data_IF_537248841186
#
_entry.id   IF_537248841186
#
_cell.length_a   1.000
_cell.length_b   1.000
_cell.length_c   1.000
_cell.angle_alpha   90.00
_cell.angle_beta   90.00
_cell.angle_gamma   90.00
#
_symmetry.space_group_name_H-M   'P 1'
#
loop_
_entity.id
_entity.type
_entity.pdbx_description
1 polymer ?
#
# COMPACT_ATOMS: atom_id res chain seq x y z
N UNK A 1 35.62 -11.97 6.45
CA UNK A 1 35.65 -10.39 5.99
C UNK A 1 34.02 -10.42 5.17
N UNK A 2 34.21 -11.38 4.27
CA UNK A 2 32.83 -11.23 3.24
C UNK A 2 31.80 -12.05 3.95
N UNK A 3 32.09 -12.34 4.96
CA UNK A 3 30.78 -13.46 5.39
C UNK A 3 29.82 -12.42 6.68
N UNK A 4 30.75 -11.65 6.72
CA UNK A 4 30.19 -10.20 8.01
C UNK A 4 29.46 -9.10 7.24
N UNK A 5 29.94 -9.08 5.87
CA UNK A 5 28.92 -8.00 5.11
C UNK A 5 27.98 -9.16 4.46
N UNK A 6 27.78 -9.73 4.41
CA UNK A 6 26.36 -10.95 3.82
C UNK A 6 25.54 -10.78 4.97
N UNK A 7 25.92 -11.06 6.56
CA UNK A 7 25.42 -10.69 7.41
C UNK A 7 24.60 -9.52 7.54
N UNK A 8 25.60 -8.59 7.21
CA UNK A 8 25.65 -6.90 7.24
C UNK A 8 24.21 -6.71 6.65
N UNK A 9 24.33 -7.36 5.05
CA UNK A 9 22.97 -6.87 4.12
C UNK A 9 21.65 -7.55 4.43
N UNK A 10 22.16 -8.78 5.08
CA UNK A 10 20.48 -9.64 5.38
C UNK A 10 20.29 -9.12 6.62
N UNK A 11 20.89 -8.18 7.91
CA UNK A 11 20.56 -7.71 9.30
C UNK A 11 20.07 -6.52 8.75
N UNK A 12 20.06 -5.86 7.93
CA UNK A 12 19.28 -4.43 7.11
C UNK A 12 18.05 -4.72 6.46
N UNK A 13 17.85 -6.20 5.79
CA UNK A 13 16.64 -6.31 5.50
C UNK A 13 16.07 -6.61 6.04
N UNK A 14 16.02 -7.06 7.46
CA UNK A 14 14.57 -7.31 8.75
C UNK A 14 14.26 -5.89 9.15
N UNK A 15 14.69 -4.64 9.26
CA UNK A 15 14.01 -3.72 9.46
C UNK A 15 13.34 -2.74 9.16
N UNK A 16 13.05 -3.21 7.31
CA UNK A 16 11.84 -2.08 6.26
C UNK A 16 10.65 -3.30 5.75
N UNK A 17 10.66 -4.72 6.24
CA UNK A 17 9.05 -5.10 5.84
C UNK A 17 7.85 -4.84 6.97
N UNK A 18 6.78 -4.47 6.46
CA UNK A 18 5.28 -4.47 7.33
C UNK A 18 5.30 -5.57 7.27
N UNK A 19 5.12 -6.00 8.98
CA UNK A 19 4.66 -7.23 9.71
C UNK A 19 4.13 -8.25 8.86
N UNK A 20 3.97 -10.01 8.76
CA UNK A 20 3.83 -11.01 7.77
C UNK A 20 1.99 -10.71 8.24
N UNK A 21 1.55 -10.82 9.40
CA UNK A 21 -0.08 -10.49 9.64
C UNK A 21 -0.46 -9.57 8.91
N UNK A 22 -0.36 -7.91 8.20
CA UNK A 22 -0.61 -6.91 7.66
C UNK A 22 -0.89 -7.62 5.98
N UNK A 23 -0.41 -9.01 5.62
CA UNK A 23 -0.25 -9.10 4.20
C UNK A 23 -1.54 -10.23 4.23
N UNK A 24 -2.31 -10.19 2.57
CA UNK A 24 -3.29 -10.64 2.19
C UNK A 24 -2.03 -11.66 0.99
N UNK A 25 -2.42 -12.81 1.33
CA UNK A 25 -1.52 -14.14 0.72
C UNK A 25 -2.14 -15.24 -0.46
N UNK A 26 -3.42 -15.43 0.17
CA UNK A 26 -3.84 -16.89 -0.05
C UNK A 26 -4.80 -16.38 -1.34
N UNK A 27 -4.63 -17.35 -2.36
CA UNK A 27 -5.48 -16.99 -3.42
C UNK A 27 -6.99 -17.09 -3.18
N UNK A 28 -7.67 -17.43 -2.33
CA UNK A 28 -8.80 -17.71 -1.30
C UNK A 28 -8.90 -16.54 -1.18
N UNK A 29 -8.03 -15.39 -0.30
CA UNK A 29 -8.48 -14.15 -0.06
C UNK A 29 -8.04 -13.35 -1.17
N UNK A 30 -7.37 -13.63 -1.69
CA UNK A 30 -7.49 -12.51 -3.23
C UNK A 30 -9.07 -12.17 -3.84
N UNK A 31 -9.44 -13.84 -4.29
CA UNK A 31 -10.12 -14.28 -5.16
C UNK A 31 -11.69 -13.85 -4.48
N UNK A 32 -11.89 -13.33 -2.85
CA UNK A 32 -12.67 -13.24 -2.02
C UNK A 32 -12.91 -11.72 -2.01
N UNK A 33 -11.75 -11.16 -2.40
CA UNK A 33 -11.58 -9.33 -2.16
C UNK A 33 -12.25 -9.09 -3.69
N UNK A 34 -11.59 -9.70 -4.78
CA UNK A 34 -11.97 -9.51 -5.98
C UNK A 34 -13.35 -9.55 -6.51
N UNK A 35 -14.09 -10.84 -5.76
CA UNK A 35 -15.57 -10.81 -6.03
C UNK A 35 -16.37 -10.52 -5.10
N UNK A 36 -16.19 -10.43 -4.43
CA UNK A 36 -17.40 -9.76 -2.92
C UNK A 36 -16.92 -8.61 -2.60
N UNK A 37 -15.50 -7.74 -2.78
CA UNK A 37 -15.18 -6.81 -2.62
C UNK A 37 -16.01 -5.44 -3.34
N UNK A 38 -15.93 -4.20 -2.90
CA UNK A 38 -15.94 -2.74 -3.73
C UNK A 38 -14.47 -2.51 -4.59
N UNK A 39 -14.40 -1.73 -5.50
CA UNK A 39 -13.26 -1.54 -6.34
C UNK A 39 -13.53 0.59 -6.42
N UNK A 40 -12.40 1.23 -5.82
CA UNK A 40 -12.00 2.45 -6.20
C UNK A 40 -10.59 2.59 -7.44
N UNK A 41 -10.89 3.24 -8.10
CA UNK A 41 -9.38 3.46 -8.98
C UNK A 41 -9.00 5.19 -9.14
N UNK A 42 -7.67 4.82 -9.81
CA UNK A 42 -6.81 6.10 -9.95
C UNK A 42 -6.47 6.00 -11.10
N UNK A 43 -5.64 6.91 -11.84
CA UNK A 43 -4.65 6.37 -13.14
C UNK A 43 -3.72 5.51 -12.70
N UNK A 44 -3.05 5.33 -11.61
CA UNK A 44 -2.20 5.04 -11.25
C UNK A 44 -2.22 3.04 -10.34
N UNK A 45 -3.29 3.55 -10.00
CA UNK A 45 -3.74 2.55 -8.97
C UNK A 45 -5.03 1.78 -9.06
N UNK A 46 -5.60 0.87 -8.94
CA UNK A 46 -6.84 0.17 -8.64
C UNK A 46 -6.60 -0.72 -7.22
N UNK A 47 -8.11 -0.05 -5.86
CA UNK A 47 -8.10 -0.81 -4.89
C UNK A 47 -9.16 -1.65 -4.49
N UNK A 48 -9.32 -2.53 -4.59
CA UNK A 48 -10.10 -3.90 -4.40
C UNK A 48 -10.31 -3.82 -2.97
N UNK A 49 -11.68 -3.64 -1.74
CA UNK A 49 -11.74 -3.65 -0.59
C UNK A 49 -12.91 -4.30 -0.04
N UNK A 50 -13.10 -5.12 1.37
CA UNK A 50 -13.83 -5.98 1.97
C UNK A 50 -13.66 -5.34 2.80
N UNK A 51 -14.98 -5.38 3.91
CA UNK A 51 -14.68 -5.55 5.15
C UNK A 51 -15.09 -6.92 5.88
N UNK A 52 -14.25 -6.84 6.77
CA UNK A 52 -13.93 -8.02 7.84
C UNK A 52 -13.66 -7.70 9.16
N UNK A 53 -14.35 -8.57 9.64
CA UNK A 53 -14.15 -7.97 11.47
C UNK A 53 -12.39 -8.84 11.39
N UNK A 54 -11.62 -8.12 12.03
CA UNK A 54 -10.54 -8.51 12.37
C UNK A 54 -9.23 -7.44 12.88
N UNK A 55 -8.23 -7.67 13.70
CA UNK A 55 -7.48 -6.77 14.82
C UNK A 55 -6.40 -6.29 14.53
N UNK A 56 -6.40 -5.74 12.78
CA UNK A 56 -5.54 -4.77 11.76
C UNK A 56 -5.85 -5.35 10.65
N UNK A 57 -5.89 -4.30 9.63
CA UNK A 57 -5.84 -4.32 8.22
C UNK A 57 -4.67 -5.58 7.69
N UNK A 58 -5.41 -5.99 6.33
CA UNK A 58 -4.68 -6.48 5.22
C UNK A 58 -4.60 -6.05 4.38
N UNK A 59 -3.24 -6.07 3.67
CA UNK A 59 -2.52 -5.57 2.16
C UNK A 59 -2.42 -7.04 1.40
N UNK A 60 -3.43 -7.11 0.20
CA UNK A 60 -2.50 -8.11 -1.34
C UNK A 60 -2.01 -6.59 -1.86
N UNK A 61 -0.64 -6.84 -2.79
CA UNK A 61 0.19 -5.98 -4.00
C UNK A 61 0.20 -6.71 -5.03
N UNK A 62 0.05 -6.25 -5.88
CA UNK A 62 -0.52 -6.78 -7.21
C UNK A 62 0.40 -5.77 -7.95
N UNK A 63 1.31 -6.21 -8.28
CA UNK A 63 2.23 -5.55 -9.42
C UNK A 63 2.72 -6.54 -11.01
N UNK A 64 1.87 -6.11 -11.77
CA UNK A 64 1.73 -6.93 -12.73
C UNK A 64 3.05 -6.59 -13.98
N UNK A 65 3.37 -7.84 -14.98
CA UNK A 65 4.69 -7.39 -15.72
C UNK A 65 4.29 -6.07 -16.85
N UNK A 66 3.44 -5.61 -17.07
CA UNK A 66 3.38 -4.44 -17.76
C UNK A 66 3.94 -3.21 -17.05
N UNK A 67 4.29 -3.40 -15.42
CA UNK A 67 4.61 -2.14 -14.80
C UNK A 67 6.22 -1.84 -15.02
N UNK A 68 6.49 -3.37 -15.70
CA UNK A 68 8.30 -2.86 -15.88
C UNK A 68 8.70 -4.33 -15.83
N UNK A 69 9.97 -4.69 -15.69
CA UNK A 69 11.39 -5.99 -14.94
C UNK A 69 10.73 -5.79 -13.75
N UNK A 70 11.90 -7.11 -13.42
CA UNK A 70 11.40 -7.06 -11.80
C UNK A 70 12.36 -6.30 -10.53
N UNK A 71 13.09 -5.55 -11.17
CA UNK A 71 13.72 -4.32 -10.26
C UNK A 71 12.67 -3.59 -9.91
N UNK A 72 12.50 -2.55 -11.30
CA UNK A 72 11.05 -1.75 -11.41
C UNK A 72 10.03 -1.85 -10.34
N UNK A 73 9.56 -3.87 -10.59
CA UNK A 73 8.54 -4.05 -9.73
C UNK A 73 8.70 -4.20 -8.35
N UNK A 74 9.65 -4.82 -8.02
CA UNK A 74 10.10 -5.01 -6.89
C UNK A 74 10.27 -3.37 -5.91
N UNK A 75 11.06 -2.24 -6.72
CA UNK A 75 11.08 -0.74 -6.49
C UNK A 75 9.40 -0.56 -5.98
N UNK A 76 8.65 -0.82 -7.33
CA UNK A 76 7.00 -0.19 -7.13
C UNK A 76 6.80 -0.86 -5.09
N UNK A 77 6.71 -2.11 -5.22
CA UNK A 77 6.20 -2.50 -4.18
C UNK A 77 7.22 -2.14 -2.67
N UNK A 78 8.27 -1.73 -2.40
CA UNK A 78 8.94 -1.34 -1.77
C UNK A 78 8.35 0.28 -1.38
N UNK A 79 7.90 1.34 -2.29
CA UNK A 79 7.13 2.32 -2.04
C UNK A 79 6.32 2.03 -1.76
N UNK A 80 5.23 1.51 -1.89
CA UNK A 80 3.91 1.50 -1.15
C UNK A 80 3.83 0.78 -0.10
N UNK A 81 4.85 0.17 0.59
CA UNK A 81 4.86 -0.61 1.44
C UNK A 81 5.65 0.13 2.52
N UNK A 82 6.36 0.84 2.65
CA UNK A 82 7.10 2.11 2.87
C UNK A 82 5.32 3.15 2.70
N UNK A 83 5.06 3.47 2.07
CA UNK A 83 3.63 4.48 2.34
C UNK A 83 2.48 3.91 2.94
N UNK A 84 2.56 3.06 2.83
CA UNK A 84 1.35 2.08 3.99
C UNK A 84 2.21 2.13 5.16
N UNK A 85 3.22 1.84 5.28
CA UNK A 85 3.67 1.60 7.32
C UNK A 85 3.45 3.18 7.57
N UNK A 86 3.36 4.06 6.96
CA UNK A 86 3.94 5.49 7.53
C UNK A 86 2.16 5.75 7.81
N UNK A 87 1.02 5.08 7.00
CA UNK A 87 -0.46 5.60 7.12
C UNK A 87 -0.85 4.38 7.90
N UNK A 88 -0.53 3.22 8.50
CA UNK A 88 -1.04 2.41 9.16
C UNK A 88 -2.00 2.96 10.43
N UNK A 89 -1.79 3.75 10.89
CA UNK A 89 -2.64 4.64 11.87
C UNK A 89 -3.87 5.33 11.53
N UNK A 90 -4.10 5.07 10.13
CA UNK A 90 -5.22 6.11 10.02
C UNK A 90 -6.36 4.95 8.81
N UNK A 91 -5.72 3.96 8.50
CA UNK A 91 -6.60 2.94 7.96
C UNK A 91 -6.72 2.01 9.07
N UNK A 92 -8.44 1.75 8.48
CA UNK A 92 -9.43 0.83 9.48
C UNK A 92 -8.63 -0.36 9.37
N UNK A 93 -9.15 -1.00 10.51
CA UNK A 93 -8.62 -2.59 11.05
C UNK A 93 -9.32 -3.46 10.58
N UNK A 94 -10.64 -3.03 10.03
CA UNK A 94 -12.01 -4.20 9.46
C UNK A 94 -11.51 -4.26 8.20
N UNK A 95 -10.56 -3.81 7.39
CA UNK A 95 -10.85 -4.19 5.80
C UNK A 95 -9.50 -4.90 5.38
N UNK A 96 -9.70 -5.82 4.62
CA UNK A 96 -8.84 -6.08 3.79
C UNK A 96 -9.02 -5.89 1.86
N UNK A 97 -8.18 -5.47 1.99
CA UNK A 97 -7.67 -4.41 0.63
C UNK A 97 -6.90 -5.47 -0.40
N UNK A 98 -6.72 -5.29 -1.48
CA UNK A 98 -5.74 -5.28 -3.00
C UNK A 98 -5.67 -4.25 -3.62
N UNK A 99 -4.01 -3.95 -3.32
CA UNK A 99 -3.54 -2.47 -4.39
C UNK A 99 -3.14 -3.55 -5.42
N UNK A 100 -3.43 -2.58 -6.67
CA UNK A 100 -2.70 -3.16 -8.23
C UNK A 100 -2.04 -2.15 -8.51
N UNK A 101 -0.91 -1.83 -8.68
CA UNK A 101 -0.25 -1.12 -9.66
C UNK A 101 -0.04 -0.94 -10.90
N UNK A 102 -0.44 0.00 -11.58
CA UNK A 102 -0.56 0.45 -13.41
C UNK A 102 0.62 0.70 -13.42
N UNK A 103 0.91 0.87 -15.03
CA UNK A 103 1.83 0.98 -15.72
C UNK A 103 2.43 2.25 -15.19
N UNK A 104 1.68 3.35 -14.93
CA UNK A 104 2.22 5.07 -14.40
C UNK A 104 2.93 4.87 -13.21
N UNK A 105 2.98 3.74 -12.45
CA UNK A 105 3.49 3.92 -11.10
C UNK A 105 5.10 3.25 -11.11
N UNK A 106 5.98 3.26 -12.77
CA UNK A 106 7.20 2.62 -13.41
C UNK A 106 7.89 3.62 -12.83
N UNK A 107 7.28 4.55 -13.05
CA UNK A 107 8.38 5.98 -13.81
C UNK A 107 8.39 7.28 -12.10
N UNK A 108 7.62 6.66 -11.25
CA UNK A 108 6.82 7.45 -10.44
C UNK A 108 8.13 7.68 -8.93
N UNK A 109 8.11 8.50 -8.53
CA UNK A 109 8.98 8.54 -7.07
C UNK A 109 8.33 8.45 -5.70
N UNK A 110 8.84 8.38 -4.69
CA UNK A 110 8.25 7.99 -3.18
C UNK A 110 7.19 8.94 -2.96
N UNK A 111 7.48 10.39 -3.12
CA UNK A 111 6.29 11.29 -2.70
C UNK A 111 5.08 11.12 -3.73
N UNK A 112 5.21 11.06 -5.27
CA UNK A 112 4.22 10.86 -5.92
C UNK A 112 3.52 9.30 -5.64
N UNK A 113 3.62 8.36 -5.38
CA UNK A 113 3.33 7.06 -4.74
C UNK A 113 2.78 7.37 -3.84
N UNK A 114 3.38 7.88 -2.84
CA UNK A 114 2.03 8.01 -1.19
C UNK A 114 0.91 9.00 -1.71
N UNK A 115 1.18 10.38 -2.60
CA UNK A 115 0.18 11.01 -2.95
C UNK A 115 -0.89 10.30 -3.44
N UNK A 116 -0.67 9.60 -4.58
CA UNK A 116 -1.15 8.88 -5.47
C UNK A 116 -2.09 8.22 -4.60
N UNK A 117 -1.28 7.15 -3.87
CA UNK A 117 -2.08 6.02 -2.75
C UNK A 117 -3.12 6.78 -1.66
N UNK A 118 -2.56 7.66 -1.35
CA UNK A 118 -3.51 8.35 -0.38
C UNK A 118 -4.90 8.95 -0.78
N UNK A 119 -4.74 9.06 -2.13
CA UNK A 119 -5.95 9.67 -2.98
C UNK A 119 -6.86 8.60 -3.23
N UNK A 120 -6.23 7.36 -3.68
CA UNK A 120 -6.91 6.39 -4.15
C UNK A 120 -7.47 5.63 -2.82
N UNK A 121 -7.41 6.13 -1.50
CA UNK A 121 -7.85 5.31 0.02
C UNK A 121 -8.66 6.62 -0.15
N UNK A 122 -8.58 7.62 0.00
CA UNK A 122 -9.96 8.19 0.26
C UNK A 122 -10.60 8.23 -0.56
N UNK A 123 -10.82 7.98 -1.40
CA UNK A 123 -12.39 7.27 -2.44
C UNK A 123 -12.89 6.13 -1.89
N UNK A 124 -12.31 5.73 -0.79
CA UNK A 124 -12.80 4.45 -0.06
C UNK A 124 -13.16 4.66 1.56
N UNK A 125 -14.55 3.67 2.09
CA UNK A 125 -14.20 4.32 3.59
C UNK A 125 -13.27 3.65 4.21
N UNK A 126 -11.70 2.86 3.62
CA UNK A 126 -10.53 2.85 4.33
C UNK A 126 -10.14 3.58 5.47
N UNK A 127 -10.22 5.07 5.71
CA UNK A 127 -9.69 5.72 6.18
C UNK A 127 -10.70 6.47 7.00
N UNK A 128 -10.63 6.27 8.40
CA UNK A 128 -11.41 6.93 9.14
C UNK A 128 -11.58 8.27 9.33
N UNK A 129 -10.92 8.89 9.19
CA UNK A 129 -10.82 10.60 8.69
C UNK A 129 -10.08 10.84 7.53
N UNK A 130 -10.81 11.68 6.80
CA UNK A 130 -10.05 12.21 5.34
C UNK A 130 -8.62 13.14 5.59
N UNK A 131 -7.47 12.40 5.63
CA UNK A 131 -6.53 12.92 5.72
C UNK A 131 -6.07 14.10 5.05
N UNK A 132 -6.90 14.76 3.22
CA UNK A 132 -6.31 15.84 3.03
C UNK A 132 -7.64 16.92 3.37
N UNK A 133 -8.14 16.88 4.20
CA UNK A 133 -9.45 18.00 4.80
C UNK A 133 -8.72 18.48 6.14
N UNK A 134 -7.54 17.85 6.38
CA UNK A 134 -7.04 18.30 8.15
C UNK A 134 -6.29 19.45 7.50
N UNK A 135 -5.28 19.80 6.45
CA UNK A 135 -4.38 20.86 5.71
C UNK A 135 -5.27 21.98 5.57
N UNK A 136 -6.70 22.43 5.26
CA UNK A 136 -7.37 23.33 5.11
C UNK A 136 -8.08 24.47 5.90
N UNK A 137 -7.52 23.81 7.52
CA UNK A 137 -7.97 24.73 8.71
C UNK A 137 -6.92 25.59 8.88
N UNK A 138 -5.76 25.49 8.63
CA UNK A 138 -4.85 26.54 9.24
C UNK A 138 -4.24 27.30 8.51
N UNK A 139 -4.41 28.02 7.24
CA UNK A 139 -3.94 29.11 6.49
C UNK A 139 -5.10 30.30 6.52
N UNK A 140 -6.06 30.31 7.30
CA UNK A 140 -7.03 31.55 7.17
C UNK A 140 -6.56 32.19 8.97
N UNK A 141 -5.86 32.62 8.99
CA UNK A 141 -5.44 33.36 10.50
C UNK A 141 -3.80 33.58 9.86
N UNK A 142 -3.76 34.73 9.20
CA UNK A 142 -2.89 35.49 9.44
C UNK A 142 -3.16 36.60 8.16
#
# INVERSE_FOLDING_TARGET
FFFQELDYVNKRREGQDMRKSYRVKTEKDFSRVFHQGQSKANRQFVLYFIEKEQPHFRVGLSVGKKVGNAVTRNRVKRMIRQALTELKDQIQAEYDFILIARKPTAEMNQSEIKKSLIHVINLSPLFTRDPLKQKKGQNSEK
#
